data_IF_965784941932
#
_entry.id   IF_965784941932
#
_cell.length_a   1.000
_cell.length_b   1.000
_cell.length_c   1.000
_cell.angle_alpha   90.00
_cell.angle_beta   90.00
_cell.angle_gamma   90.00
#
_symmetry.space_group_name_H-M   'P 1'
#
loop_
_entity.id
_entity.type
_entity.pdbx_description
1 polymer ?
#
# COMPACT_ATOMS: atom_id res chain seq x y z
N UNK A 1 0.46 2.05 -27.84
CA UNK A 1 0.19 2.50 -26.17
C UNK A 1 1.21 2.02 -25.20
N UNK A 2 1.60 2.35 -24.41
CA UNK A 2 2.69 1.55 -23.30
C UNK A 2 1.51 0.80 -21.97
N UNK A 3 1.75 -0.31 -22.50
CA UNK A 3 0.59 -0.69 -21.24
C UNK A 3 1.47 -0.64 -19.94
N UNK A 4 0.35 -0.85 -18.89
CA UNK A 4 0.41 -0.33 -17.65
C UNK A 4 0.30 -1.15 -16.38
N UNK A 5 0.92 -1.75 -15.94
CA UNK A 5 1.26 -2.35 -15.20
C UNK A 5 0.20 -2.99 -14.33
N UNK A 6 -0.48 -4.41 -14.17
CA UNK A 6 -1.74 -4.31 -13.56
C UNK A 6 -2.09 -3.82 -12.26
N UNK A 7 -0.90 -4.02 -11.73
CA UNK A 7 -0.45 -3.64 -9.91
C UNK A 7 -0.87 -2.38 -9.58
N UNK A 8 -0.82 -1.79 -10.63
CA UNK A 8 -1.28 -0.16 -10.61
C UNK A 8 -2.85 -0.08 -10.35
N UNK A 9 -3.65 -1.08 -10.85
CA UNK A 9 -5.56 -1.23 -11.11
C UNK A 9 -5.39 -1.77 -9.80
N UNK A 10 -6.94 -1.46 -9.24
CA UNK A 10 -6.92 -1.95 -7.60
C UNK A 10 -7.89 -3.65 -8.70
N UNK A 11 -7.77 -4.41 -7.64
CA UNK A 11 -7.99 -5.42 -7.63
C UNK A 11 -8.12 -6.75 -6.54
N UNK A 12 -9.07 -7.60 -6.05
CA UNK A 12 -9.27 -8.59 -5.05
C UNK A 12 -7.97 -9.50 -4.88
N UNK A 13 -7.14 -8.85 -4.01
CA UNK A 13 -5.58 -9.54 -3.69
C UNK A 13 -5.73 -10.18 -2.23
N UNK A 14 -4.93 -11.20 -2.10
CA UNK A 14 -5.05 -11.65 -0.84
C UNK A 14 -3.64 -10.70 0.13
N UNK A 15 -3.81 -9.87 0.98
CA UNK A 15 -2.82 -9.20 1.63
C UNK A 15 -2.87 -9.56 3.34
N UNK A 16 -2.00 -9.73 4.03
CA UNK A 16 -1.70 -9.64 5.31
C UNK A 16 -1.47 -7.58 5.76
N UNK A 17 -2.04 -8.01 6.80
CA UNK A 17 -1.79 -6.21 7.54
C UNK A 17 -0.75 -6.66 8.30
N UNK A 18 0.44 -5.93 8.65
CA UNK A 18 1.33 -5.83 9.03
C UNK A 18 1.64 -4.43 9.30
N UNK A 19 1.75 -3.92 10.56
CA UNK A 19 2.08 -2.94 11.22
C UNK A 19 1.26 -1.62 10.65
N UNK A 20 0.34 -1.85 10.13
CA UNK A 20 -0.43 -1.07 9.25
C UNK A 20 -0.49 -0.58 8.19
N UNK A 21 0.56 -1.59 6.95
CA UNK A 21 0.44 -1.70 6.37
C UNK A 21 0.17 -2.99 5.31
N UNK A 22 -0.78 -3.22 4.68
CA UNK A 22 -1.20 -4.07 3.69
C UNK A 22 -0.26 -4.51 2.45
N UNK A 23 0.48 -5.78 2.98
CA UNK A 23 1.58 -6.53 2.11
C UNK A 23 0.89 -7.51 1.13
N UNK A 24 1.00 -7.52 0.00
CA UNK A 24 0.59 -8.75 -1.25
C UNK A 24 1.41 -10.18 -0.50
N UNK A 25 0.54 -10.91 -0.27
CA UNK A 25 0.82 -12.63 0.20
C UNK A 25 0.50 -13.04 -1.77
N UNK A 26 1.36 -12.86 -2.40
CA UNK A 26 1.19 -13.78 -3.68
C UNK A 26 2.26 -14.55 -3.89
N UNK A 27 3.68 -14.29 -3.59
CA UNK A 27 4.83 -14.87 -3.31
C UNK A 27 5.04 -16.02 -1.92
N UNK A 28 5.60 -17.38 -2.75
CA UNK A 28 5.96 -18.42 -1.58
C UNK A 28 7.15 -17.78 -0.52
N UNK A 29 7.98 -17.02 -1.28
CA UNK A 29 8.96 -16.14 -0.66
C UNK A 29 8.76 -15.05 0.69
N UNK A 30 7.23 -15.22 1.25
CA UNK A 30 6.78 -14.08 2.15
C UNK A 30 6.43 -15.47 2.97
N UNK A 31 7.16 -15.07 4.28
CA UNK A 31 7.14 -15.76 5.07
C UNK A 31 6.22 -15.15 6.50
N UNK A 32 5.19 -15.77 7.06
CA UNK A 32 3.99 -15.36 7.74
C UNK A 32 4.56 -15.25 9.44
N UNK A 33 4.05 -14.05 9.72
CA UNK A 33 4.81 -14.43 11.22
C UNK A 33 3.80 -15.32 12.11
N UNK A 34 3.30 -15.57 12.98
CA UNK A 34 3.04 -16.47 13.85
C UNK A 34 1.97 -15.69 14.21
N UNK A 35 0.20 -16.25 13.58
CA UNK A 35 -0.97 -15.96 13.89
C UNK A 35 -1.38 -14.91 12.68
N UNK A 36 -0.62 -14.75 11.49
CA UNK A 36 -0.96 -13.95 10.16
C UNK A 36 -1.95 -15.20 9.56
N UNK A 37 -2.64 -13.98 8.65
CA UNK A 37 -3.71 -15.08 7.89
C UNK A 37 -4.21 -13.72 6.73
N UNK A 38 -3.72 -14.56 5.87
CA UNK A 38 -4.56 -13.38 4.36
C UNK A 38 -6.05 -13.34 4.29
N UNK A 39 -5.76 -11.68 4.30
CA UNK A 39 -7.40 -11.36 4.11
C UNK A 39 -7.92 -10.83 2.35
N UNK A 40 -9.02 -11.04 1.90
CA UNK A 40 -8.83 -10.78 0.52
C UNK A 40 -9.34 -9.13 0.72
N UNK A 41 -8.68 -7.95 -0.38
CA UNK A 41 -8.73 -6.77 -0.08
C UNK A 41 -8.33 -6.36 -1.58
N UNK A 42 -9.80 -5.15 -1.83
CA UNK A 42 -9.42 -4.89 -2.92
C UNK A 42 -8.44 -3.71 -2.99
N UNK A 43 -7.24 -3.61 -3.31
CA UNK A 43 -5.97 -2.96 -3.75
C UNK A 43 -5.47 -2.54 -4.72
N UNK A 44 -4.71 -1.52 -4.48
CA UNK A 44 -3.49 -1.18 -6.26
C UNK A 44 -2.35 -0.71 -5.30
N UNK A 45 -1.48 -0.62 -5.65
CA UNK A 45 0.32 -0.05 -5.66
C UNK A 45 0.72 0.87 -6.52
N UNK A 46 0.77 1.91 -5.79
CA UNK A 46 1.12 3.47 -6.05
C UNK A 46 2.52 3.69 -6.60
N UNK A 47 3.47 2.63 -5.87
CA UNK A 47 4.50 2.89 -6.24
C UNK A 47 4.77 1.46 -6.39
N UNK A 48 5.94 0.61 -7.44
CA UNK A 48 6.44 -0.50 -7.45
C UNK A 48 7.79 -0.63 -7.02
N UNK A 49 8.16 -0.86 -5.99
CA UNK A 49 9.36 -1.50 -5.15
C UNK A 49 9.54 -2.52 -5.18
N UNK A 50 10.80 -3.14 -4.26
CA UNK A 50 11.34 -4.40 -4.07
C UNK A 50 10.12 -4.86 -3.87
N UNK A 51 9.69 -6.47 -4.15
CA UNK A 51 8.93 -7.30 -3.11
C UNK A 51 9.36 -7.32 -1.49
N UNK A 52 8.83 -7.75 -0.55
CA UNK A 52 7.88 -7.48 -0.05
C UNK A 52 7.46 -6.19 0.13
N UNK A 53 8.31 -5.46 0.08
CA UNK A 53 8.06 -3.98 0.70
C UNK A 53 7.46 -2.89 0.09
N UNK A 54 6.68 -3.17 -1.04
CA UNK A 54 5.43 -2.30 -1.49
C UNK A 54 3.99 -2.46 -0.67
N UNK A 55 4.13 -0.97 -0.18
CA UNK A 55 2.64 -1.25 0.61
C UNK A 55 1.42 -1.46 -0.23
N UNK A 56 0.80 -2.02 -0.20
CA UNK A 56 -0.79 -1.81 -1.47
C UNK A 56 -1.85 -0.37 -0.48
N UNK A 57 -2.30 -0.28 -1.28
CA UNK A 57 -3.30 0.59 -0.83
C UNK A 57 -5.18 0.02 -0.75
N UNK A 58 -5.53 0.35 0.21
CA UNK A 58 -7.19 -0.13 -0.56
C UNK A 58 -7.89 1.19 -1.33
N UNK A 59 -8.77 0.36 -2.59
CA UNK A 59 -8.53 1.53 -3.43
C UNK A 59 -10.26 0.35 -4.00
N UNK A 60 -11.01 1.29 -4.98
CA UNK A 60 -12.14 0.89 -5.82
C UNK A 60 -11.17 0.88 -7.43
N UNK A 61 -9.92 1.86 -7.56
CA UNK A 61 -10.02 2.42 -8.83
C UNK A 61 -9.32 1.16 -9.87
N UNK A 62 -10.42 0.19 -10.53
CA UNK A 62 -9.92 -0.44 -11.63
C UNK A 62 -9.56 0.28 -12.84
N UNK A 63 -9.43 1.40 -13.52
CA UNK A 63 -9.22 2.03 -14.44
C UNK A 63 -8.73 2.87 -14.78
N UNK A 64 -7.47 3.50 -15.68
CA UNK A 64 -6.84 4.44 -15.33
C UNK A 64 -7.98 5.71 -15.01
N UNK A 65 -8.68 6.57 -15.69
CA UNK A 65 -9.64 7.33 -15.37
C UNK A 65 -9.82 7.40 -14.05
N UNK A 66 -10.49 6.42 -13.50
CA UNK A 66 -10.79 5.73 -11.73
C UNK A 66 -9.80 6.40 -11.16
N UNK A 67 -8.31 5.73 -11.08
CA UNK A 67 -7.26 6.26 -10.28
C UNK A 67 -6.94 7.62 -10.50
N UNK A 68 -7.11 7.80 -11.62
CA UNK A 68 -6.85 10.00 -11.69
C UNK A 68 -7.74 10.66 -11.00
N UNK A 69 -9.08 10.24 -10.99
CA UNK A 69 -10.34 10.50 -9.92
C UNK A 69 -10.00 10.42 -8.91
N UNK A 70 -9.22 9.17 -8.42
CA UNK A 70 -9.43 8.78 -7.00
C UNK A 70 -8.36 9.75 -6.61
N UNK A 71 -6.77 10.10 -6.96
CA UNK A 71 -6.11 10.59 -6.76
C UNK A 71 -6.66 12.38 -7.08
N UNK A 72 -7.06 12.68 -7.33
CA UNK A 72 -7.79 14.29 -8.07
C UNK A 72 -8.64 14.48 -6.42
N UNK A 73 -8.98 13.39 -6.21
CA UNK A 73 -10.49 13.41 -4.77
C UNK A 73 -9.56 13.19 -3.40
N UNK A 74 -8.49 12.48 -3.57
CA UNK A 74 -7.42 12.30 -2.72
C UNK A 74 -6.64 13.77 -2.17
N UNK A 75 -6.32 13.96 -3.11
CA UNK A 75 -5.55 15.86 -2.64
C UNK A 75 -6.50 17.16 -2.12
N UNK A 76 -7.89 16.47 -1.77
CA UNK A 76 -8.31 17.57 -1.61
C UNK A 76 -8.41 18.12 0.13
N UNK A 77 -6.97 17.53 0.68
CA UNK A 77 -6.69 17.54 2.16
C UNK A 77 -5.40 18.71 1.82
N UNK A 78 -5.03 19.44 1.33
CA UNK A 78 -3.63 20.77 0.94
C UNK A 78 -4.23 21.38 2.08
N UNK A 79 -5.40 22.35 2.02
CA UNK A 79 -5.34 23.46 3.17
C UNK A 79 -6.72 23.54 3.61
N UNK A 80 -6.98 22.92 4.54
CA UNK A 80 -8.04 23.22 6.27
C UNK A 80 -6.79 22.66 7.25
N UNK A 81 -6.29 23.76 8.05
CA UNK A 81 -5.74 23.00 9.73
C UNK A 81 -4.87 23.16 9.69
N UNK A 82 -3.74 24.24 9.58
CA UNK A 82 -2.91 24.21 10.73
C UNK A 82 -2.94 24.05 12.04
N UNK A 83 -3.09 22.97 12.17
CA UNK A 83 -3.34 22.39 13.47
C UNK A 83 -2.97 21.22 14.13
N UNK A 84 -2.07 20.57 14.81
CA UNK A 84 -1.73 19.62 15.17
C UNK A 84 -0.36 18.97 14.50
N UNK A 85 0.32 19.54 14.95
CA UNK A 85 1.81 18.65 14.93
C UNK A 85 1.64 17.25 16.09
N UNK A 86 1.81 16.14 16.04
CA UNK A 86 2.08 15.14 17.00
C UNK A 86 3.03 14.16 16.13
N UNK A 87 4.33 13.97 16.25
CA UNK A 87 5.05 12.16 16.00
C UNK A 87 4.79 11.50 15.14
N UNK A 88 5.35 11.29 14.11
CA UNK A 88 5.35 9.62 13.40
C UNK A 88 6.14 9.52 12.37
N UNK A 89 7.31 10.63 12.34
CA UNK A 89 8.47 9.78 11.56
C UNK A 89 8.88 8.29 12.04
N UNK A 90 8.67 7.44 11.92
CA UNK A 90 8.66 6.22 12.77
C UNK A 90 8.37 4.98 11.61
N UNK A 91 8.36 5.64 10.43
CA UNK A 91 8.38 4.65 9.18
C UNK A 91 9.76 4.35 8.21
N UNK A 92 10.60 4.07 8.82
CA UNK A 92 12.14 3.88 7.74
C UNK A 92 13.08 3.12 8.64
N UNK A 93 13.49 3.80 9.98
CA UNK A 93 14.84 3.74 10.87
C UNK A 93 14.31 2.74 11.06
N UNK A 94 13.22 2.58 12.01
CA UNK A 94 12.80 1.14 12.98
C UNK A 94 12.33 -0.03 12.16
N UNK A 95 12.40 -0.24 10.22
CA UNK A 95 12.42 -1.01 9.69
C UNK A 95 13.38 -1.37 9.44
N UNK A 96 14.88 -0.79 9.73
CA UNK A 96 16.19 -1.26 9.42
C UNK A 96 15.49 -2.31 10.72
N UNK A 97 15.53 -2.28 12.23
CA UNK A 97 16.29 -2.49 13.25
C UNK A 97 15.68 -4.02 13.06
N UNK A 98 14.89 -4.26 12.50
CA UNK A 98 13.86 -5.91 12.64
C UNK A 98 14.78 -6.78 10.83
N UNK A 99 15.90 -6.06 10.92
CA UNK A 99 17.03 -7.06 10.01
C UNK A 99 16.27 -7.21 8.55
N UNK A 100 15.32 -5.94 7.91
CA UNK A 100 15.04 -6.49 6.73
C UNK A 100 15.99 -5.49 5.87
N UNK A 101 17.36 -5.79 5.60
CA UNK A 101 18.48 -5.44 4.83
C UNK A 101 19.74 -6.32 3.96
#
# INVERSE_FOLDING_TARGET
FIPIVPLYFAAERPVVERSGTLIMADDDRMEFKPGEKTVQKKVRFRTLGCYPLTGAVESNAETLEEIVQEMLLTTTSERQGRVIDYDGAASMEEKKKDGYF
#
